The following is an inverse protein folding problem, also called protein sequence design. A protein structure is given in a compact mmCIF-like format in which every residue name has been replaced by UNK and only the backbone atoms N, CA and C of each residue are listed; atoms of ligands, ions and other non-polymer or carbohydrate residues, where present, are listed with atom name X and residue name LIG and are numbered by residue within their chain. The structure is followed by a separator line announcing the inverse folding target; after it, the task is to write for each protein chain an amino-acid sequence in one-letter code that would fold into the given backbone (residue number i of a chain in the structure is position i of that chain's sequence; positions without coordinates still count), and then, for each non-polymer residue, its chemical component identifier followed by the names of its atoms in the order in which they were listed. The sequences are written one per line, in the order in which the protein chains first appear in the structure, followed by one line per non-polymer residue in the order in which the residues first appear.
data_IF_186537857280
#
_entry.id   IF_186537857280
#
_cell.length_a   1.000
_cell.length_b   1.000
_cell.length_c   1.000
_cell.angle_alpha   90.00
_cell.angle_beta   90.00
_cell.angle_gamma   90.00
#
_symmetry.space_group_name_H-M   'P 1'
#
loop_
_entity.id
_entity.type
_entity.pdbx_description
1 polymer ?
#
# COMPACT_ATOMS: atom_id res chain seq x y z
N UNK A 1 17.21 48.69 -24.76
CA UNK A 1 15.88 47.69 -25.03
C UNK A 1 16.70 45.97 -23.51
N UNK A 2 17.96 46.05 -23.81
CA UNK A 2 18.19 44.39 -22.79
C UNK A 2 18.16 45.12 -21.60
N UNK A 3 17.27 46.06 -20.70
CA UNK A 3 17.42 46.22 -19.18
C UNK A 3 16.39 45.82 -18.88
N UNK A 4 15.43 45.96 -19.42
CA UNK A 4 13.85 45.67 -19.49
C UNK A 4 13.80 44.68 -19.21
N UNK A 5 13.88 43.66 -20.34
CA UNK A 5 13.51 42.32 -20.64
C UNK A 5 14.49 41.71 -19.54
N UNK A 6 15.61 41.89 -19.09
CA UNK A 6 16.35 41.11 -18.11
C UNK A 6 15.42 41.40 -16.85
N UNK A 7 15.32 42.63 -16.37
CA UNK A 7 14.44 42.89 -15.32
C UNK A 7 12.89 42.23 -15.06
N UNK A 8 11.95 41.57 -16.14
CA UNK A 8 11.10 40.89 -16.57
C UNK A 8 11.45 39.73 -16.33
N UNK A 9 12.22 38.98 -16.60
CA UNK A 9 12.94 37.59 -16.39
C UNK A 9 13.21 37.38 -14.86
N UNK A 10 14.32 38.37 -14.35
CA UNK A 10 14.23 38.69 -12.86
C UNK A 10 13.07 38.51 -11.92
N UNK A 11 11.99 39.26 -11.97
CA UNK A 11 10.70 39.17 -11.48
C UNK A 11 9.83 38.05 -12.06
N UNK A 12 9.75 37.23 -13.02
CA UNK A 12 9.32 36.05 -12.92
C UNK A 12 9.77 34.96 -11.96
N UNK A 13 11.35 35.00 -11.93
CA UNK A 13 12.40 34.06 -11.43
C UNK A 13 11.87 34.22 -10.17
N UNK A 14 11.89 35.21 -9.48
CA UNK A 14 11.64 35.58 -8.31
C UNK A 14 10.38 35.12 -7.73
N UNK A 15 9.08 35.61 -8.56
CA UNK A 15 7.83 34.78 -8.18
C UNK A 15 7.87 33.87 -7.77
N UNK A 16 8.22 32.92 -9.36
CA UNK A 16 8.24 31.17 -9.37
C UNK A 16 9.14 30.98 -7.71
N UNK A 17 10.02 31.34 -7.57
CA UNK A 17 11.21 31.42 -6.21
C UNK A 17 10.30 31.09 -4.45
N UNK A 18 9.07 32.39 -4.85
CA UNK A 18 8.00 32.71 -4.06
C UNK A 18 7.11 31.59 -3.74
N UNK A 19 6.74 31.13 -5.01
CA UNK A 19 5.57 30.19 -5.41
C UNK A 19 5.57 28.57 -5.09
N UNK A 20 6.82 28.39 -5.38
CA UNK A 20 7.75 26.95 -4.86
C UNK A 20 7.82 26.81 -3.14
N UNK A 21 8.28 28.11 -2.89
CA UNK A 21 8.50 28.25 -1.51
C UNK A 21 7.37 28.08 -0.90
N UNK A 22 6.37 28.56 -1.21
CA UNK A 22 5.28 28.65 -0.49
C UNK A 22 4.26 27.25 -0.81
N UNK A 23 5.02 26.42 -1.78
CA UNK A 23 4.49 24.59 -1.80
C UNK A 23 5.36 23.94 -0.92
N UNK A 24 6.47 24.28 -0.82
CA UNK A 24 7.10 23.70 0.24
C UNK A 24 7.13 24.15 1.67
N UNK A 25 6.50 25.64 1.62
CA UNK A 25 5.93 25.88 3.42
C UNK A 25 4.46 25.45 3.56
N UNK A 26 3.63 25.42 2.47
CA UNK A 26 1.78 24.99 3.19
C UNK A 26 1.97 23.66 2.33
N UNK A 27 3.05 22.61 2.04
CA UNK A 27 2.55 21.15 1.69
C UNK A 27 3.92 20.60 2.12
N UNK A 28 4.92 21.35 2.23
CA UNK A 28 6.13 20.31 3.08
C UNK A 28 6.04 19.81 4.59
N UNK A 29 4.84 19.34 4.97
CA UNK A 29 4.84 18.67 6.13
C UNK A 29 4.92 17.09 5.76
N UNK A 30 5.90 16.99 4.88
CA UNK A 30 6.26 15.08 4.89
C UNK A 30 6.17 14.95 6.01
N UNK A 31 5.53 14.61 6.94
CA UNK A 31 5.43 13.35 7.56
C UNK A 31 5.17 12.51 7.37
N UNK A 32 6.55 11.94 6.93
CA UNK A 32 6.92 10.20 6.44
C UNK A 32 6.22 9.53 7.80
N UNK A 33 5.10 9.57 7.75
CA UNK A 33 3.67 8.56 8.16
C UNK A 33 3.19 7.89 7.43
N UNK A 34 3.43 6.39 7.33
CA UNK A 34 2.84 5.55 7.11
C UNK A 34 1.52 5.55 6.10
N UNK A 35 1.32 6.17 4.81
CA UNK A 35 -0.04 6.47 4.54
C UNK A 35 -1.45 5.54 4.44
N UNK A 36 -2.17 6.09 5.49
CA UNK A 36 -3.44 6.31 5.57
C UNK A 36 -3.98 7.26 4.98
N UNK A 37 -4.99 7.42 4.05
CA UNK A 37 -5.42 8.54 3.54
C UNK A 37 -6.56 8.10 4.25
N UNK A 38 -6.37 9.41 5.50
CA UNK A 38 -7.56 10.16 6.24
C UNK A 38 -8.45 10.87 5.13
N UNK A 39 -9.38 10.13 4.37
CA UNK A 39 -10.35 11.28 3.86
C UNK A 39 -11.51 10.93 4.90
N UNK A 40 -11.86 11.50 5.55
CA UNK A 40 -12.93 11.90 5.91
C UNK A 40 -13.89 10.38 6.32
N UNK A 41 -13.31 10.26 7.63
CA UNK A 41 -14.40 8.42 8.41
C UNK A 41 -12.99 8.22 8.36
N UNK A 42 -12.98 8.15 10.01
CA UNK A 42 -12.27 7.17 10.72
C UNK A 42 -11.42 6.10 9.86
N UNK A 43 -10.04 6.21 10.25
CA UNK A 43 -8.86 5.20 9.65
C UNK A 43 -9.53 3.63 9.96
N UNK A 44 -8.96 2.65 9.38
CA UNK A 44 -8.63 1.45 9.94
C UNK A 44 -9.35 0.83 10.90
N UNK A 45 -8.70 0.85 12.67
CA UNK A 45 -9.34 1.06 13.54
C UNK A 45 -10.57 1.50 13.73
N UNK A 46 -10.91 2.47 13.53
CA UNK A 46 -12.57 3.11 13.58
C UNK A 46 -13.60 2.59 12.64
N UNK A 47 -13.02 2.01 12.07
CA UNK A 47 -13.57 1.06 10.23
C UNK A 47 -14.54 0.01 11.22
N UNK A 48 -13.31 -1.21 11.83
CA UNK A 48 -12.99 -2.29 12.65
C UNK A 48 -14.02 -1.86 13.46
N UNK A 49 -14.24 -1.15 14.57
CA UNK A 49 -14.74 -0.56 15.89
C UNK A 49 -16.51 -0.36 15.41
N UNK A 50 -16.41 0.41 14.45
CA UNK A 50 -18.17 0.58 13.76
C UNK A 50 -18.80 -0.66 13.11
N UNK A 51 -18.28 -1.37 12.23
CA UNK A 51 -18.43 -2.53 11.72
C UNK A 51 -18.77 -3.75 12.32
N UNK A 52 -17.93 -3.52 13.52
CA UNK A 52 -18.32 -4.78 14.76
C UNK A 52 -18.79 -4.34 15.80
N UNK A 53 -19.48 -2.78 16.46
CA UNK A 53 -20.19 -2.40 17.16
C UNK A 53 -19.70 -2.60 18.20
N UNK A 54 -18.00 -2.74 18.81
CA UNK A 54 -17.59 -2.64 19.82
C UNK A 54 -17.88 -1.71 20.79
N UNK A 55 -18.06 -2.34 22.45
CA UNK A 55 -18.43 -1.64 23.08
C UNK A 55 -17.18 -1.22 24.22
N UNK A 56 -16.88 -0.16 24.67
CA UNK A 56 -16.46 0.54 25.65
C UNK A 56 -14.66 -0.36 25.97
N UNK A 57 -15.36 -1.17 26.55
CA UNK A 57 -14.08 -2.43 27.02
C UNK A 57 -13.88 -3.17 26.47
N UNK A 58 -14.61 -3.92 24.83
CA UNK A 58 -13.86 -4.03 23.28
C UNK A 58 -12.88 -3.33 22.85
N UNK A 59 -13.29 -1.74 22.83
CA UNK A 59 -12.43 -1.19 22.31
C UNK A 59 -11.20 -0.85 23.03
N UNK A 60 -10.92 -0.77 24.37
CA UNK A 60 -9.90 -0.70 25.26
C UNK A 60 -8.95 -2.29 24.96
N UNK A 61 -9.54 -3.41 24.78
CA UNK A 61 -9.03 -4.38 24.42
C UNK A 61 -8.41 -4.24 22.88
N UNK A 62 -9.31 -3.84 22.13
CA UNK A 62 -9.04 -3.98 20.70
C UNK A 62 -7.71 -3.20 20.44
N UNK A 63 -7.57 -2.09 21.25
CA UNK A 63 -6.38 -1.03 21.42
C UNK A 63 -5.35 -1.45 21.74
N UNK A 64 -5.15 -2.23 22.63
CA UNK A 64 -3.96 -3.11 23.46
C UNK A 64 -3.70 -4.23 22.08
N UNK A 65 -4.73 -4.93 21.65
CA UNK A 65 -4.19 -6.14 20.19
C UNK A 65 -3.33 -4.80 19.25
N UNK A 66 -3.86 -3.74 18.59
CA UNK A 66 -2.77 -2.93 17.72
C UNK A 66 -1.95 -2.75 17.96
N UNK A 67 -2.07 -1.74 19.64
CA UNK A 67 -0.65 -1.63 19.51
C UNK A 67 0.88 -2.77 20.03
N UNK A 68 0.35 -4.03 20.17
CA UNK A 68 1.05 -5.47 20.28
C UNK A 68 1.19 -5.85 18.81
N UNK A 69 0.49 -5.77 17.86
CA UNK A 69 0.47 -6.16 16.64
C UNK A 69 1.18 -5.21 15.48
N UNK A 70 1.10 -3.84 15.81
CA UNK A 70 2.17 -2.73 15.15
C UNK A 70 3.61 -3.06 15.48
N UNK A 71 3.87 -3.45 17.12
CA UNK A 71 5.29 -3.28 17.37
C UNK A 71 5.32 -4.87 16.90
N UNK A 72 5.29 -5.93 17.07
CA UNK A 72 5.76 -7.40 16.27
C UNK A 72 5.53 -7.06 14.81
N UNK A 73 4.93 -6.53 13.83
CA UNK A 73 4.97 -6.04 12.19
C UNK A 73 6.21 -5.28 12.10
N UNK A 74 6.56 -3.85 12.65
CA UNK A 74 7.49 -2.95 12.94
C UNK A 74 9.07 -3.76 13.15
N UNK A 75 9.14 -4.58 14.17
CA UNK A 75 10.69 -5.27 14.63
C UNK A 75 10.83 -6.40 13.17
N UNK A 76 9.53 -6.77 12.27
CA UNK A 76 10.21 -7.81 11.38
C UNK A 76 10.03 -7.14 10.08
N UNK A 77 9.70 -5.87 9.67
CA UNK A 77 9.84 -4.85 8.58
C UNK A 77 11.34 -4.31 8.78
N UNK A 78 11.57 -3.82 10.07
CA UNK A 78 13.17 -3.14 10.73
C UNK A 78 14.23 -4.28 10.26
N UNK A 79 13.84 -5.50 10.54
CA UNK A 79 15.32 -6.33 10.15
C UNK A 79 15.46 -6.61 8.47
N UNK A 80 14.01 -6.57 7.90
CA UNK A 80 13.76 -7.27 6.59
C UNK A 80 14.67 -5.68 5.58
N UNK A 81 14.46 -4.71 6.12
CA UNK A 81 15.06 -3.19 5.86
C UNK A 81 16.38 -2.97 5.48
N UNK A 82 16.97 -3.39 7.10
CA UNK A 82 18.18 -4.18 7.25
C UNK A 82 19.04 -4.52 6.01
N UNK A 83 18.48 -5.90 6.04
CA UNK A 83 18.83 -6.77 5.34
C UNK A 83 18.83 -6.58 3.56
N UNK A 84 17.63 -5.69 2.78
CA UNK A 84 17.99 -5.62 1.91
C UNK A 84 18.95 -4.23 1.47
N UNK A 85 18.98 -3.21 2.72
CA UNK A 85 20.00 -2.49 2.51
C UNK A 85 21.74 -3.05 2.28
N UNK A 86 21.52 -4.03 3.22
CA UNK A 86 22.82 -4.96 3.14
C UNK A 86 23.19 -5.68 1.57
N UNK A 87 21.97 -6.17 1.44
CA UNK A 87 21.41 -6.48 -0.11
C UNK A 87 22.41 -5.60 -1.26
N UNK A 88 21.71 -4.20 -1.15
CA UNK A 88 22.10 -3.55 -2.53
C UNK A 88 23.66 -2.85 -2.10
N UNK A 89 23.64 -2.97 -1.09
CA UNK A 89 25.20 -2.52 -0.77
C UNK A 89 26.38 -3.28 -1.33
N UNK A 90 25.69 -4.63 -1.09
CA UNK A 90 27.00 -5.86 -1.71
C UNK A 90 26.87 -6.01 -3.15
N UNK A 91 25.75 -5.00 -3.88
CA UNK A 91 26.11 -5.08 -5.03
C UNK A 91 27.12 -4.27 -5.54
N UNK A 92 27.63 -3.41 -4.76
CA UNK A 92 28.69 -2.25 -5.24
C UNK A 92 30.30 -3.29 -4.62
N UNK A 93 29.72 -3.62 -3.38
CA UNK A 93 31.08 -3.97 -2.94
C UNK A 93 31.67 -5.83 -3.23
N UNK A 94 30.97 -6.27 -3.93
CA UNK A 94 31.15 -7.65 -4.07
C UNK A 94 30.44 -8.96 -2.73
N UNK A 95 29.65 -9.23 -3.10
CA UNK A 95 28.97 -10.06 -2.19
C UNK A 95 28.96 -11.21 -2.23
N UNK A 96 29.29 -12.31 -1.22
CA UNK A 96 29.22 -13.79 -1.14
C UNK A 96 28.09 -14.10 -1.74
N UNK A 97 27.94 -14.88 -2.85
CA UNK A 97 26.63 -15.78 -3.33
C UNK A 97 25.78 -16.49 -2.05
N UNK A 98 26.67 -17.15 -1.17
CA UNK A 98 25.94 -18.11 0.06
C UNK A 98 25.57 -16.96 0.74
N UNK A 99 25.93 -15.75 1.36
CA UNK A 99 25.73 -14.71 2.22
C UNK A 99 24.33 -14.18 1.64
N UNK A 100 24.90 -13.54 -0.33
CA UNK A 100 23.20 -13.34 -0.85
C UNK A 100 21.93 -14.15 -0.28
N UNK A 101 22.06 -15.21 -0.86
CA UNK A 101 21.17 -16.49 -0.52
C UNK A 101 20.79 -16.43 0.50
N UNK A 102 21.56 -16.21 2.15
CA UNK A 102 21.00 -16.63 3.05
C UNK A 102 19.93 -15.16 3.45
N UNK A 103 20.41 -14.18 3.38
CA UNK A 103 19.70 -13.11 3.31
C UNK A 103 18.65 -12.58 2.68
N UNK A 104 18.22 -13.00 1.56
CA UNK A 104 16.98 -13.17 0.31
C UNK A 104 16.22 -14.40 1.25
N UNK A 105 16.52 -15.39 1.80
CA UNK A 105 15.72 -16.83 2.85
C UNK A 105 14.92 -15.92 3.99
N UNK A 106 16.25 -15.37 4.32
CA UNK A 106 15.98 -14.45 5.86
C UNK A 106 14.54 -13.52 5.68
N UNK A 107 14.99 -12.85 4.56
CA UNK A 107 13.58 -11.54 3.65
C UNK A 107 12.79 -13.08 3.95
N UNK A 108 12.63 -13.60 3.41
CA UNK A 108 11.28 -14.25 2.83
C UNK A 108 10.49 -15.63 4.50
N UNK A 109 11.25 -15.53 4.95
CA UNK A 109 11.00 -15.89 6.66
C UNK A 109 10.84 -14.87 7.12
N UNK A 110 11.09 -13.76 7.35
CA UNK A 110 10.51 -12.55 8.01
C UNK A 110 8.86 -12.09 7.47
N UNK A 111 9.00 -11.93 6.11
CA UNK A 111 7.60 -12.23 5.34
C UNK A 111 6.59 -12.94 5.59
N UNK A 112 6.83 -14.63 6.00
CA UNK A 112 5.92 -15.73 6.71
C UNK A 112 5.52 -15.09 7.72
N UNK A 113 6.34 -14.73 8.63
CA UNK A 113 6.22 -14.25 9.89
C UNK A 113 5.30 -13.14 10.22
N UNK A 114 5.31 -12.53 9.35
CA UNK A 114 4.53 -10.78 9.28
C UNK A 114 3.02 -11.80 8.94
N UNK A 115 2.44 -12.01 8.15
CA UNK A 115 1.46 -12.99 7.30
C UNK A 115 1.22 -13.54 9.18
N UNK A 116 1.73 -14.39 9.72
CA UNK A 116 1.25 -15.12 10.91
C UNK A 116 1.04 -14.38 11.75
N UNK A 117 1.66 -12.89 11.58
CA UNK A 117 1.08 -12.09 12.93
C UNK A 117 0.22 -11.72 12.65
N UNK A 118 -0.20 -11.29 11.34
CA UNK A 118 -1.46 -10.65 10.72
C UNK A 118 -2.77 -11.51 10.95
N UNK A 119 -2.67 -13.14 10.80
CA UNK A 119 -3.58 -13.95 10.97
C UNK A 119 -3.97 -13.68 12.82
N UNK A 120 -2.99 -14.25 13.49
CA UNK A 120 -3.06 -14.14 14.75
C UNK A 120 -4.13 -12.85 15.36
N UNK A 121 -3.70 -11.71 14.99
CA UNK A 121 -4.20 -10.48 15.01
C UNK A 121 -5.84 -10.70 15.12
N UNK A 122 -6.56 -10.91 13.47
CA UNK A 122 -7.23 -11.44 13.52
C UNK A 122 -8.01 -12.06 13.99
N UNK A 123 -7.53 -13.69 14.76
CA UNK A 123 -8.21 -14.65 15.48
C UNK A 123 -7.97 -13.67 17.22
N UNK A 124 -7.41 -12.81 17.55
CA UNK A 124 -7.61 -12.37 18.53
C UNK A 124 -8.68 -11.42 18.91
N UNK A 125 -9.16 -9.99 17.04
CA UNK A 125 -10.33 -9.68 17.42
C UNK A 125 -11.62 -10.73 17.39
N UNK A 126 -11.65 -11.55 16.80
CA UNK A 126 -12.67 -12.66 17.04
C UNK A 126 -13.06 -12.83 18.60
N UNK A 127 -12.11 -13.61 19.05
CA UNK A 127 -12.26 -13.34 20.29
C UNK A 127 -12.69 -12.52 21.47
N UNK A 128 -12.48 -11.03 21.25
CA UNK A 128 -13.04 -10.28 22.04
C UNK A 128 -14.48 -10.00 21.29
N UNK A 129 -14.98 -10.41 19.79
CA UNK A 129 -16.15 -10.52 19.52
C UNK A 129 -17.24 -11.51 20.26
N UNK A 130 -18.14 -10.82 20.55
CA UNK A 130 -19.50 -11.56 21.23
C UNK A 130 -20.06 -12.20 20.41
N UNK A 131 -20.79 -13.87 20.96
CA UNK A 131 -21.79 -14.29 19.88
C UNK A 131 -22.69 -13.10 18.94
N UNK A 132 -23.14 -12.18 19.41
CA UNK A 132 -23.75 -11.79 18.12
C UNK A 132 -23.06 -10.85 17.44
N UNK A 133 -21.85 -10.63 17.36
CA UNK A 133 -20.73 -10.10 16.53
C UNK A 133 -20.17 -10.71 15.83
N UNK A 134 -20.19 -12.19 16.01
CA UNK A 134 -19.43 -12.99 14.83
C UNK A 134 -19.97 -12.83 13.37
N UNK A 135 -21.04 -12.80 13.60
CA UNK A 135 -21.65 -13.02 12.26
C UNK A 135 -21.31 -11.17 11.13
N UNK A 136 -20.93 -10.10 12.09
CA UNK A 136 -20.35 -8.77 10.96
C UNK A 136 -18.63 -9.44 10.88
N UNK A 137 -18.05 -10.02 12.16
CA UNK A 137 -16.82 -10.76 12.15
C UNK A 137 -16.93 -11.22 10.90
N UNK A 138 -17.73 -12.02 10.57
CA UNK A 138 -17.16 -13.20 9.26
C UNK A 138 -17.66 -12.39 8.23
N UNK A 139 -18.79 -11.15 7.94
CA UNK A 139 -18.54 -10.33 6.85
C UNK A 139 -17.34 -9.51 6.47
N UNK A 140 -16.61 -9.09 7.83
CA UNK A 140 -15.61 -8.39 7.65
C UNK A 140 -14.66 -8.89 7.06
N UNK A 141 -13.97 -10.26 7.25
CA UNK A 141 -13.62 -10.81 6.56
C UNK A 141 -13.48 -11.27 5.24
N UNK A 142 -14.31 -11.57 4.91
CA UNK A 142 -15.10 -12.01 3.83
C UNK A 142 -14.95 -10.50 2.89
N UNK A 143 -15.08 -9.14 3.04
CA UNK A 143 -14.68 -8.20 2.53
C UNK A 143 -13.31 -8.37 2.63
N UNK A 144 -12.50 -8.26 3.43
CA UNK A 144 -10.98 -8.05 3.34
C UNK A 144 -10.29 -8.97 2.41
N UNK A 145 -11.08 -10.12 2.29
CA UNK A 145 -10.53 -11.54 1.35
C UNK A 145 -10.44 -10.89 0.21
N UNK A 146 -11.65 -10.07 -0.07
CA UNK A 146 -11.87 -10.04 -1.76
C UNK A 146 -11.35 -8.55 -1.87
N UNK A 147 -10.89 -7.93 -1.33
CA UNK A 147 -9.48 -6.50 -1.14
C UNK A 147 -8.23 -7.45 -1.72
N UNK A 148 -7.81 -8.70 -1.50
CA UNK A 148 -6.66 -9.01 -2.05
C UNK A 148 -6.26 -9.97 -3.20
N UNK A 149 -8.11 -10.23 -3.72
CA UNK A 149 -8.17 -10.58 -4.86
C UNK A 149 -8.16 -9.53 -6.03
N UNK A 150 -8.66 -8.54 -5.87
CA UNK A 150 -8.92 -6.82 -6.52
C UNK A 150 -7.42 -6.53 -7.24
N UNK A 151 -6.25 -7.00 -6.87
CA UNK A 151 -5.06 -6.20 -7.33
C UNK A 151 -4.02 -7.38 -8.41
N UNK A 152 -4.93 -8.12 -9.36
CA UNK A 152 -4.30 -8.81 -10.11
C UNK A 152 -4.22 -7.52 -11.32
N UNK A 153 -3.30 -7.48 -12.40
CA UNK A 153 -2.62 -6.77 -13.63
C UNK A 153 -4.41 -6.97 -14.20
N UNK A 154 -4.36 -5.47 -14.39
CA UNK A 154 -5.73 -5.40 -15.05
C UNK A 154 -4.95 -5.62 -16.59
N UNK A 155 -5.48 -6.57 -16.82
CA UNK A 155 -5.19 -7.17 -18.74
C UNK A 155 -6.47 -6.02 -19.34
N UNK A 156 -5.25 -5.53 -19.86
CA UNK A 156 -5.83 -4.57 -21.21
C UNK A 156 -6.38 -5.54 -21.84
N UNK A 157 -8.32 -5.05 -21.57
CA UNK A 157 -8.93 -5.76 -22.39
C UNK A 157 -9.23 -4.56 -23.65
N UNK A 158 -8.12 -4.72 -24.63
CA UNK A 158 -8.17 -3.58 -25.87
C UNK A 158 -9.07 -4.44 -27.21
N UNK A 159 -9.71 -3.61 -27.44
CA UNK A 159 -10.93 -4.47 -28.47
C UNK A 159 -10.30 -4.98 -29.59
N UNK A 160 -10.50 -6.22 -30.19
CA UNK A 160 -10.45 -6.96 -31.23
C UNK A 160 -11.64 -6.25 -31.56
N UNK A 161 -11.47 -4.70 -33.04
CA UNK A 161 -12.20 -4.06 -33.99
C UNK A 161 -12.28 -5.67 -34.93
N UNK A 162 -13.01 -6.31 -35.09
CA UNK A 162 -13.88 -7.64 -35.91
C UNK A 162 -13.90 -6.87 -37.04
N UNK A 163 -12.62 -6.71 -38.06
CA UNK A 163 -12.90 -5.95 -39.46
C UNK A 163 -13.95 -6.94 -40.30
N UNK A 164 -14.93 -7.05 -40.70
CA UNK A 164 -15.94 -7.45 -41.70
C UNK A 164 -15.29 -7.16 -43.11
N UNK A 165 -14.25 -8.06 -43.21
CA UNK A 165 -13.96 -8.05 -44.96
C UNK A 165 -15.76 -8.42 -45.34
N UNK A 166 -15.89 -8.21 -45.68
CA UNK A 166 -17.35 -8.17 -47.30
C UNK A 166 -15.87 -8.77 -48.38
N UNK A 167 -16.75 -9.51 -49.07
CA UNK A 167 -15.43 -10.05 -50.38
C UNK A 167 -16.11 -10.88 -51.48
N UNK A 168 -17.31 -11.19 -51.86
CA UNK A 168 -18.10 -11.99 -52.91
C UNK A 168 -16.53 -11.71 -54.08
N UNK A 169 -17.42 -13.22 -54.86
CA UNK A 169 -17.22 -13.41 -55.79
C UNK A 169 -17.28 -14.95 -55.89
N UNK A 170 -18.31 -15.64 -56.90
CA UNK A 170 -18.27 -15.77 -58.30
C UNK A 170 -17.84 -16.66 -58.75
N UNK A 171 -18.10 -17.87 -59.07
CA UNK A 171 -17.83 -18.64 -60.43
C UNK A 171 -17.27 -19.89 -60.29
N UNK A 172 -18.07 -20.68 -60.70
CA UNK A 172 -18.64 -21.57 -62.27
C UNK A 172 -17.66 -22.71 -62.29
N UNK A 173 -18.58 -23.18 -62.46
CA UNK A 173 -18.28 -25.29 -62.79
C UNK A 173 -17.73 -25.12 -64.02
N UNK A 174 -17.20 -26.10 -64.49
CA UNK A 174 -18.23 -27.04 -64.95
C UNK A 174 -18.05 -28.45 -64.05
#
# INVERSE_FOLDING_TARGET
MKTGFQRLVIVLLVLNLIVVSAFWIVGGGHKQGNGGRDGQGGGPRNEIIDRLHFDAAQVTEYDSLIVTHRKMVGEKEKEIQGLRTSLFMGVSDGIDANLKDSWVRRIGVLHADIQQIHFAHFLDIQQICKPEQQGDFALLTKDLSKMFRGRGPKGNADGGQESKRDGGSKSEAP
#
